data_IF_284253148132
#
_entry.id   IF_284253148132
#
_cell.length_a   1.000
_cell.length_b   1.000
_cell.length_c   1.000
_cell.angle_alpha   90.00
_cell.angle_beta   90.00
_cell.angle_gamma   90.00
#
_symmetry.space_group_name_H-M   'P 1'
#
loop_
_entity.id
_entity.type
_entity.pdbx_description
1 polymer ?
#
# COMPACT_ATOMS: atom_id res chain seq x y z
N UNK A 1 -0.76 11.59 -13.22
CA UNK A 1 0.61 10.45 -13.28
C UNK A 1 -0.22 9.01 -13.93
N UNK A 2 0.97 8.65 -14.27
CA UNK A 2 1.24 7.27 -14.43
C UNK A 2 1.27 6.59 -12.94
N UNK A 3 0.93 5.19 -13.08
CA UNK A 3 0.75 4.37 -12.11
C UNK A 3 2.12 4.00 -11.72
N UNK A 4 3.55 3.98 -12.72
CA UNK A 4 4.79 3.59 -12.35
C UNK A 4 5.39 4.80 -11.68
N UNK A 5 4.55 5.90 -11.93
CA UNK A 5 5.15 6.98 -11.18
C UNK A 5 4.75 7.24 -10.04
N UNK A 6 3.40 7.14 -9.98
CA UNK A 6 2.81 7.15 -8.46
C UNK A 6 3.54 5.83 -7.38
N UNK A 7 3.72 4.81 -7.97
CA UNK A 7 4.65 3.53 -7.42
C UNK A 7 6.14 4.57 -6.84
N UNK A 8 6.66 4.84 -8.24
CA UNK A 8 8.15 5.38 -7.61
C UNK A 8 8.00 6.63 -6.27
N UNK A 9 6.90 8.07 -6.72
CA UNK A 9 6.92 9.01 -5.84
C UNK A 9 6.85 8.09 -4.32
N UNK A 10 6.04 7.18 -3.95
CA UNK A 10 5.41 6.42 -2.64
C UNK A 10 7.03 5.42 -1.91
N UNK A 11 7.89 4.73 -3.16
CA UNK A 11 8.61 3.76 -2.54
C UNK A 11 10.10 4.23 -3.04
N UNK A 12 10.69 4.89 -3.95
CA UNK A 12 12.32 4.78 -4.62
C UNK A 12 12.33 6.37 -4.22
N UNK A 13 11.23 7.14 -4.39
CA UNK A 13 11.82 8.48 -4.51
C UNK A 13 12.15 9.02 -2.99
N UNK A 14 11.17 8.84 -2.02
CA UNK A 14 12.25 9.01 -0.48
C UNK A 14 12.48 8.10 0.07
N UNK A 15 13.21 7.24 -0.35
CA UNK A 15 14.27 5.92 0.40
C UNK A 15 15.27 6.60 -0.48
N UNK A 16 15.45 7.69 -1.55
CA UNK A 16 16.63 8.05 -2.05
C UNK A 16 17.24 9.13 -1.46
N UNK A 17 15.89 9.61 -1.08
CA UNK A 17 16.23 11.16 -0.81
C UNK A 17 16.64 11.11 1.09
N UNK A 18 16.15 9.55 1.53
CA UNK A 18 16.70 9.66 3.31
C UNK A 18 17.97 8.43 3.16
N UNK A 19 18.48 8.24 1.64
CA UNK A 19 19.35 7.35 1.95
C UNK A 19 19.42 6.11 2.35
N UNK A 20 18.27 5.87 2.28
CA UNK A 20 17.60 4.64 2.90
C UNK A 20 17.93 3.06 1.75
N UNK A 21 18.57 1.70 2.09
CA UNK A 21 18.60 0.48 1.16
C UNK A 21 17.33 -0.32 0.87
N UNK A 22 16.18 0.56 0.58
CA UNK A 22 14.86 -0.18 0.84
C UNK A 22 13.79 0.52 -0.75
N UNK A 23 12.43 0.13 -0.31
CA UNK A 23 11.63 0.70 -1.37
C UNK A 23 12.03 0.33 -3.11
N UNK A 24 12.61 -0.83 -3.26
CA UNK A 24 12.29 -1.41 -4.43
C UNK A 24 12.53 -3.01 -4.46
N UNK A 25 12.35 -4.00 -5.51
CA UNK A 25 12.46 -5.21 -5.52
C UNK A 25 13.42 -5.57 -6.33
N UNK A 26 14.27 -6.53 -5.74
CA UNK A 26 15.29 -7.06 -6.24
C UNK A 26 16.34 -8.15 -4.86
N UNK A 27 17.34 -8.62 -5.46
CA UNK A 27 17.47 -10.22 -5.15
C UNK A 27 18.37 -9.45 -3.95
N UNK A 28 18.45 -9.51 -3.04
CA UNK A 28 19.16 -9.66 -1.56
C UNK A 28 18.53 -8.43 -1.11
N UNK A 29 17.48 -7.70 -1.49
CA UNK A 29 16.57 -7.00 -0.50
C UNK A 29 15.30 -7.20 0.40
N UNK A 30 15.10 -6.84 1.41
CA UNK A 30 14.59 -6.71 2.32
C UNK A 30 12.91 -7.13 1.56
N UNK A 31 12.02 -8.20 1.65
CA UNK A 31 10.75 -8.31 1.42
C UNK A 31 9.90 -7.71 2.00
N UNK A 32 10.03 -6.54 1.42
CA UNK A 32 8.89 -5.68 2.24
C UNK A 32 8.07 -5.59 0.60
N UNK A 33 6.70 -6.04 0.60
CA UNK A 33 5.82 -6.00 -0.16
C UNK A 33 4.26 -5.86 -0.14
N UNK A 34 4.04 -4.91 -1.11
CA UNK A 34 2.56 -5.05 -1.26
C UNK A 34 2.03 -5.32 -2.38
N UNK A 35 0.96 -6.16 -2.27
CA UNK A 35 0.09 -6.77 -3.20
C UNK A 35 -0.74 -6.31 -3.35
N UNK A 36 -1.56 -5.45 -4.15
CA UNK A 36 -2.62 -5.11 -4.76
C UNK A 36 -3.18 -5.35 -5.83
N UNK A 37 -4.71 -5.11 -6.27
CA UNK A 37 -5.66 -5.74 -7.07
C UNK A 37 -5.83 -3.74 -7.93
N UNK A 38 -5.66 -3.58 -8.72
CA UNK A 38 -5.91 -2.19 -9.11
C UNK A 38 -7.22 -1.90 -10.04
N UNK A 39 -7.73 -3.26 -10.39
CA UNK A 39 -9.25 -3.20 -11.00
C UNK A 39 -9.85 -3.22 -9.48
N UNK A 40 -9.87 -3.95 -8.50
CA UNK A 40 -11.35 -3.95 -7.38
C UNK A 40 -11.81 -2.14 -7.19
N UNK A 41 -12.64 -2.05 -7.15
CA UNK A 41 -13.57 -1.20 -6.89
C UNK A 41 -14.66 -1.27 -5.32
N UNK A 42 -13.49 -0.18 -4.55
CA UNK A 42 -14.43 -0.37 -2.88
C UNK A 42 -15.31 1.69 -2.68
N UNK A 43 -15.88 1.20 -1.79
CA UNK A 43 -16.53 2.83 -1.10
C UNK A 43 -15.29 2.81 0.08
N UNK A 44 -14.96 3.80 0.48
CA UNK A 44 -14.41 3.95 1.43
C UNK A 44 -15.11 4.56 2.53
N UNK A 45 -15.02 3.31 3.60
CA UNK A 45 -15.87 3.49 4.64
C UNK A 45 -15.01 3.49 6.70
N UNK A 46 -14.65 4.60 6.96
CA UNK A 46 -13.79 4.70 7.92
C UNK A 46 -13.91 3.91 9.18
N UNK A 47 -15.58 3.06 9.53
CA UNK A 47 -15.55 1.87 10.34
C UNK A 47 -14.70 1.05 10.15
N UNK A 48 -14.61 0.47 8.83
CA UNK A 48 -13.51 -0.73 8.24
C UNK A 48 -12.39 -0.16 8.53
N UNK A 49 -12.04 0.70 9.08
CA UNK A 49 -10.28 1.16 9.23
C UNK A 49 -9.57 -0.10 11.00
N UNK A 50 -8.11 -0.16 10.27
CA UNK A 50 -7.83 -0.69 11.22
C UNK A 50 -6.94 0.21 12.02
N UNK A 51 -7.03 1.62 11.50
CA UNK A 51 -6.62 2.66 12.34
C UNK A 51 -7.57 3.23 13.25
N UNK A 52 -7.04 3.40 14.86
CA UNK A 52 -7.99 3.98 16.24
C UNK A 52 -8.66 5.38 15.62
N UNK A 53 -8.56 6.37 14.96
CA UNK A 53 -8.92 7.41 13.96
C UNK A 53 -9.77 6.98 13.14
N UNK A 54 -10.94 7.69 13.16
CA UNK A 54 -11.71 7.31 12.13
C UNK A 54 -12.24 8.71 11.35
N UNK A 55 -11.37 10.20 11.75
CA UNK A 55 -11.64 10.98 10.72
C UNK A 55 -11.12 11.01 9.75
N UNK A 56 -11.72 10.85 8.23
CA UNK A 56 -11.48 10.67 7.44
C UNK A 56 -12.18 11.53 6.04
N UNK A 57 -12.14 12.00 5.78
CA UNK A 57 -12.99 13.44 4.22
C UNK A 57 -13.29 12.45 3.42
N UNK A 58 -12.74 11.29 3.04
CA UNK A 58 -12.84 10.61 2.43
C UNK A 58 -14.20 9.45 1.91
N UNK A 59 -14.73 9.48 3.28
CA UNK A 59 -15.85 8.32 3.40
C UNK A 59 -17.00 8.69 2.91
N UNK A 60 -17.42 7.92 1.97
CA UNK A 60 -18.19 7.41 0.78
C UNK A 60 -17.68 7.54 -0.54
N UNK A 61 -16.06 7.84 -0.61
CA UNK A 61 -15.57 8.07 -2.06
C UNK A 61 -15.31 6.52 -2.77
N UNK A 62 -16.09 6.53 -3.70
CA UNK A 62 -15.30 5.00 -4.76
C UNK A 62 -14.45 5.25 -5.27
N UNK A 63 -13.34 4.43 -4.67
CA UNK A 63 -12.07 4.07 -5.43
C UNK A 63 -11.56 2.61 -5.69
N UNK A 64 -10.72 2.38 -6.57
CA UNK A 64 -10.35 1.23 -7.08
C UNK A 64 -8.31 1.05 -6.50
N UNK A 65 -8.05 -0.20 -6.54
CA UNK A 65 -6.55 -0.47 -6.00
C UNK A 65 -6.70 -0.79 -4.29
N UNK A 66 -7.57 -1.83 -4.25
CA UNK A 66 -7.57 -2.43 -3.24
C UNK A 66 -6.04 -3.30 -2.47
N UNK A 67 -5.22 -2.93 -1.64
CA UNK A 67 -4.60 -3.48 -1.20
C UNK A 67 -4.76 -4.84 -0.39
N UNK A 68 -3.88 -6.15 -1.05
CA UNK A 68 -4.87 -7.57 -0.57
C UNK A 68 -3.65 -8.24 0.75
N UNK A 69 -2.39 -7.85 0.25
CA UNK A 69 -1.27 -8.28 1.47
C UNK A 69 -0.15 -7.07 1.60
N UNK A 70 0.81 -7.68 2.73
CA UNK A 70 1.47 -6.57 3.05
C UNK A 70 2.25 -7.18 3.53
N UNK A 71 3.54 -7.52 3.41
CA UNK A 71 4.61 -8.08 4.12
C UNK A 71 5.88 -7.00 4.34
N UNK A 72 6.41 -7.62 5.80
CA UNK A 72 7.61 -7.02 6.25
C UNK A 72 8.99 -7.75 6.69
N UNK A 73 10.17 -7.65 5.75
CA UNK A 73 10.97 -8.81 5.71
C UNK A 73 10.52 -10.02 5.86
N UNK A 74 9.30 -10.10 5.05
CA UNK A 74 9.05 -11.64 4.15
C UNK A 74 7.97 -12.33 5.09
N UNK A 75 7.56 -11.36 6.88
CA UNK A 75 6.64 -11.91 7.32
C UNK A 75 5.27 -11.09 7.23
N UNK A 76 3.46 -11.96 6.58
CA UNK A 76 2.85 -11.66 6.27
C UNK A 76 2.22 -10.72 7.81
N UNK A 77 2.13 -9.57 7.70
CA UNK A 77 1.33 -8.42 8.25
C UNK A 77 0.32 -7.97 8.16
N UNK A 78 -0.30 -7.73 6.68
CA UNK A 78 -1.87 -8.22 6.55
C UNK A 78 -1.92 -8.88 5.11
N UNK A 79 -3.21 -8.98 5.76
CA UNK A 79 -4.50 -9.78 4.60
C UNK A 79 -5.38 -9.27 4.87
N UNK A 80 -5.98 -8.77 3.68
CA UNK A 80 -7.50 -8.30 3.15
C UNK A 80 -8.17 -9.53 3.74
N UNK A 81 -9.43 -9.64 4.30
CA UNK A 81 -10.54 -10.38 5.07
C UNK A 81 -11.10 -10.90 3.13
N UNK A 82 -11.60 -11.86 2.96
CA UNK A 82 -12.16 -12.51 1.90
C UNK A 82 -11.31 -12.15 0.47
N UNK A 83 -10.37 -13.11 -0.07
CA UNK A 83 -9.94 -12.90 -1.36
C UNK A 83 -10.55 -13.62 -1.76
#
# INVERSE_FOLDING_TARGET
ITLQKAVDLLTQQPCRIFNLDKGTLGVGKDADIVIFNPNTKYTIDPKNFKSRSKNSPYKGWNVRGKVIHTFVAGNSVYSAPNI
#
